data_IF_516441595960
#
_entry.id   IF_516441595960
#
_cell.length_a   1.000
_cell.length_b   1.000
_cell.length_c   1.000
_cell.angle_alpha   90.00
_cell.angle_beta   90.00
_cell.angle_gamma   90.00
#
_symmetry.space_group_name_H-M   'P 1'
#
loop_
_entity.id
_entity.type
_entity.pdbx_description
1 polymer ?
#
# COMPACT_ATOMS: atom_id res chain seq x y z
N UNK A 1 1.37 -17.26 14.08
CA UNK A 1 1.49 -15.98 12.97
C UNK A 1 0.85 -15.18 14.20
N UNK A 2 1.75 -13.87 13.93
CA UNK A 2 1.66 -12.65 14.59
C UNK A 2 0.73 -11.99 13.51
N UNK A 3 -0.66 -11.35 13.81
CA UNK A 3 -1.22 -10.70 12.96
C UNK A 3 -0.32 -9.25 12.59
N UNK A 4 -0.49 -9.18 11.30
CA UNK A 4 0.47 -7.78 10.74
C UNK A 4 -0.41 -6.42 10.48
N UNK A 5 -1.78 -6.15 10.87
CA UNK A 5 -2.59 -5.50 10.71
C UNK A 5 -3.18 -5.12 11.91
N UNK A 6 -3.20 -3.94 12.57
CA UNK A 6 -4.20 -3.66 13.73
C UNK A 6 -5.56 -4.09 13.37
N UNK A 7 -7.15 -4.01 14.83
CA UNK A 7 -7.92 -4.00 14.73
C UNK A 7 -8.03 -2.79 14.43
N UNK A 8 -8.97 -2.08 13.66
CA UNK A 8 -9.86 -0.49 13.44
C UNK A 8 -10.83 -1.12 13.44
N UNK A 9 -11.24 -0.26 14.88
CA UNK A 9 -12.48 0.19 15.19
C UNK A 9 -13.08 1.44 14.34
N UNK A 10 -13.86 2.12 13.49
CA UNK A 10 -14.49 2.79 13.00
C UNK A 10 -15.78 3.59 13.80
N UNK A 11 -15.50 4.64 14.59
CA UNK A 11 -16.64 5.28 15.06
C UNK A 11 -17.77 5.92 14.04
N UNK A 12 -18.99 6.31 14.71
CA UNK A 12 -20.18 6.49 13.97
C UNK A 12 -19.46 8.05 13.58
N UNK A 13 -19.24 9.02 13.86
CA UNK A 13 -18.37 10.08 13.44
C UNK A 13 -17.63 10.19 12.15
N UNK A 14 -16.95 9.15 12.52
CA UNK A 14 -15.65 8.33 11.56
C UNK A 14 -16.28 8.14 10.29
N UNK A 15 -17.37 7.44 10.13
CA UNK A 15 -18.57 7.20 9.23
C UNK A 15 -19.26 8.32 8.67
N UNK A 16 -19.79 9.15 9.12
CA UNK A 16 -20.43 10.37 9.01
C UNK A 16 -19.07 10.89 7.81
N UNK A 17 -18.00 11.41 8.45
CA UNK A 17 -17.23 12.26 7.63
C UNK A 17 -16.85 11.91 6.43
N UNK A 18 -16.60 9.86 6.53
CA UNK A 18 -16.49 9.77 5.18
C UNK A 18 -17.46 9.75 4.03
N UNK A 19 -18.77 9.93 4.51
CA UNK A 19 -19.74 10.16 3.46
C UNK A 19 -20.39 11.34 3.14
N UNK A 20 -19.49 12.39 3.97
CA UNK A 20 -19.46 13.74 3.46
C UNK A 20 -18.02 13.99 2.65
N UNK A 21 -17.22 13.73 3.10
CA UNK A 21 -15.83 14.10 2.71
C UNK A 21 -14.93 13.07 1.44
N UNK A 22 -15.89 11.74 1.26
CA UNK A 22 -15.46 10.89 0.32
C UNK A 22 -14.35 9.77 0.93
N UNK A 23 -13.16 10.59 2.05
CA UNK A 23 -12.40 9.94 2.60
C UNK A 23 -12.41 10.00 3.85
N UNK A 24 -11.77 8.96 4.83
CA UNK A 24 -10.89 9.01 5.95
C UNK A 24 -9.78 8.71 6.54
N UNK A 25 -9.02 9.25 7.43
CA UNK A 25 -7.74 9.11 8.25
C UNK A 25 -8.01 7.95 8.73
N UNK A 26 -7.66 6.47 8.83
CA UNK A 26 -7.11 5.42 9.52
C UNK A 26 -5.79 5.45 10.65
N UNK A 27 -5.84 5.49 11.20
CA UNK A 27 -4.68 5.64 12.68
C UNK A 27 -4.03 4.24 12.87
N UNK A 28 -3.14 4.00 12.16
CA UNK A 28 -2.22 2.93 12.66
C UNK A 28 -3.20 1.28 11.88
N UNK A 29 -2.68 1.60 11.00
CA UNK A 29 -3.37 -0.05 10.29
C UNK A 29 -2.85 -1.07 10.61
N UNK A 30 -1.40 -0.71 10.41
CA UNK A 30 -0.31 -1.55 10.33
C UNK A 30 0.40 -1.60 11.48
N UNK A 31 0.50 -3.21 12.19
CA UNK A 31 1.42 -3.32 13.45
C UNK A 31 2.94 -2.65 13.26
N UNK A 32 3.71 -2.41 14.24
CA UNK A 32 5.38 -1.77 13.87
C UNK A 32 5.43 -2.88 13.11
N UNK A 33 5.85 -4.02 13.51
CA UNK A 33 6.81 -4.86 12.53
C UNK A 33 6.35 -5.12 11.27
N UNK A 34 4.95 -5.02 10.71
CA UNK A 34 4.22 -4.95 9.48
C UNK A 34 4.67 -3.52 8.56
N UNK A 35 4.67 -2.63 9.27
CA UNK A 35 6.26 -1.41 8.75
C UNK A 35 7.17 -1.51 8.25
N UNK A 36 7.83 -2.42 9.62
CA UNK A 36 9.20 -2.63 9.22
C UNK A 36 9.40 -3.36 8.43
N UNK A 37 8.83 -4.60 7.86
CA UNK A 37 8.94 -5.29 6.93
C UNK A 37 8.33 -4.71 5.78
N UNK A 38 7.69 -3.66 5.77
CA UNK A 38 6.90 -2.93 4.26
C UNK A 38 8.01 -1.91 3.75
N UNK A 39 8.54 -1.18 5.12
CA UNK A 39 10.05 -0.30 4.63
C UNK A 39 10.73 -1.05 3.88
N UNK A 40 11.51 -2.50 4.62
CA UNK A 40 12.62 -3.12 4.10
C UNK A 40 12.41 -3.41 2.47
N UNK A 41 11.00 -3.90 2.57
CA UNK A 41 10.54 -4.44 0.99
C UNK A 41 10.54 -2.92 0.15
N UNK A 42 10.20 -1.91 0.60
CA UNK A 42 10.02 -0.84 -0.29
C UNK A 42 11.74 -0.06 -0.43
N UNK A 43 12.83 -0.26 0.44
CA UNK A 43 14.03 -0.17 0.19
C UNK A 43 14.73 -0.72 -1.08
N UNK A 44 14.24 -2.13 -0.63
CA UNK A 44 14.49 -3.16 -1.70
C UNK A 44 13.68 -3.13 -3.38
N UNK A 45 12.89 -2.12 -3.18
CA UNK A 45 12.32 -2.00 -4.22
C UNK A 45 12.82 -0.69 -5.55
N UNK A 46 13.72 -1.82 -6.40
CA UNK A 46 14.27 -0.99 -7.60
C UNK A 46 12.73 0.34 -8.24
N UNK A 47 12.77 0.87 -8.08
CA UNK A 47 12.54 2.35 -8.39
C UNK A 47 12.27 1.83 -9.94
N UNK A 48 11.21 2.07 -10.97
CA UNK A 48 10.95 2.07 -12.21
C UNK A 48 11.79 3.44 -12.42
N UNK A 49 12.65 3.34 -13.30
CA UNK A 49 13.35 4.45 -13.36
C UNK A 49 12.83 5.38 -14.59
N UNK A 50 12.40 4.77 -15.73
CA UNK A 50 11.74 4.70 -16.88
C UNK A 50 10.37 4.18 -17.03
N UNK A 51 9.38 4.89 -17.27
CA UNK A 51 7.75 4.95 -17.55
C UNK A 51 8.21 4.19 -18.98
N UNK A 52 7.04 2.65 -18.91
CA UNK A 52 7.26 2.07 -20.18
C UNK A 52 6.64 2.86 -21.25
N UNK A 53 7.12 3.28 -22.80
CA UNK A 53 6.98 3.44 -24.15
C UNK A 53 5.98 3.31 -24.17
N UNK A 54 4.59 2.25 -23.52
CA UNK A 54 3.54 1.82 -24.12
C UNK A 54 2.94 0.98 -22.78
N UNK A 55 1.64 1.54 -22.28
CA UNK A 55 1.16 -0.05 -21.56
C UNK A 55 -0.25 -0.29 -22.51
N UNK A 56 0.15 -1.53 -23.14
CA UNK A 56 -0.40 -2.61 -23.60
C UNK A 56 -1.33 -3.33 -22.63
N UNK A 57 -2.48 -2.64 -22.53
CA UNK A 57 -3.32 -2.58 -21.24
C UNK A 57 -3.89 -4.27 -21.49
N UNK A 58 -2.93 -4.90 -20.70
CA UNK A 58 -3.40 -6.31 -19.78
C UNK A 58 -3.46 -6.22 -18.52
N UNK A 59 -4.01 -5.55 -17.78
CA UNK A 59 -3.94 -4.99 -16.17
C UNK A 59 -4.26 -6.34 -15.50
N UNK A 60 -3.99 -7.39 -15.87
CA UNK A 60 -4.13 -8.76 -14.90
C UNK A 60 -2.96 -9.16 -14.32
N UNK A 61 -1.86 -8.72 -14.97
CA UNK A 61 -0.54 -9.06 -14.46
C UNK A 61 0.11 -7.46 -13.65
N UNK A 62 -0.48 -7.11 -12.60
CA UNK A 62 0.14 -6.22 -11.55
C UNK A 62 0.66 -7.33 -10.79
N UNK A 63 1.90 -7.89 -11.33
CA UNK A 63 2.81 -8.28 -10.92
C UNK A 63 4.27 -7.81 -10.64
N UNK A 64 4.46 -7.07 -9.67
CA UNK A 64 6.24 -6.70 -9.24
C UNK A 64 6.93 -7.76 -9.19
N UNK A 65 7.97 -7.50 -10.42
CA UNK A 65 9.08 -8.54 -10.20
C UNK A 65 10.62 -7.46 -10.42
N UNK A 66 10.79 -7.03 -9.83
CA UNK A 66 12.40 -6.93 -9.68
C UNK A 66 13.30 -6.94 -10.92
N UNK A 67 14.44 -6.28 -10.77
CA UNK A 67 15.73 -6.08 -10.75
C UNK A 67 16.14 -5.29 -12.52
N UNK A 68 16.49 -3.96 -12.05
CA UNK A 68 17.42 -3.28 -13.28
C UNK A 68 18.79 -2.69 -12.41
N UNK A 69 19.66 -3.59 -13.02
CA UNK A 69 21.37 -3.95 -12.91
C UNK A 69 22.06 -2.64 -14.42
N UNK A 70 23.05 -1.82 -14.05
CA UNK A 70 23.02 -0.63 -14.90
C UNK A 70 23.70 -1.06 -16.03
#
# INVERSE_FOLDING_TARGET
MSLLVNKITISPEEKNSFAENGFIKLKKLFTDEAIDKLRYLTAKSNQVEKVPESYSGDFSRIGYDDKIEW
#
